data_IF_228241882113
#
_entry.id   IF_228241882113
#
_cell.length_a   1.000
_cell.length_b   1.000
_cell.length_c   1.000
_cell.angle_alpha   90.00
_cell.angle_beta   90.00
_cell.angle_gamma   90.00
#
_symmetry.space_group_name_H-M   'P 1'
#
loop_
_entity.id
_entity.type
_entity.pdbx_description
1 polymer ?
#
# COMPACT_ATOMS: atom_id res chain seq x y z
N UNK A 1 26.45 -36.84 16.46
CA UNK A 1 25.39 -35.61 16.83
C UNK A 1 25.06 -35.00 18.30
N UNK A 2 25.04 -35.74 18.85
CA UNK A 2 23.85 -36.11 20.25
C UNK A 2 25.37 -35.35 20.65
N UNK A 3 26.68 -35.62 20.57
CA UNK A 3 27.74 -35.69 21.28
C UNK A 3 28.30 -33.97 20.94
N UNK A 4 28.13 -33.64 19.93
CA UNK A 4 28.36 -32.32 19.77
C UNK A 4 27.59 -31.38 20.12
N UNK A 5 26.09 -31.24 20.34
CA UNK A 5 24.96 -30.47 21.03
C UNK A 5 25.21 -30.17 22.34
N UNK A 6 25.89 -31.59 22.80
CA UNK A 6 26.04 -31.75 24.17
C UNK A 6 26.96 -30.80 24.75
N UNK A 7 28.74 -30.74 24.05
CA UNK A 7 29.46 -30.27 23.93
C UNK A 7 29.28 -28.55 23.50
N UNK A 8 28.41 -27.97 23.06
CA UNK A 8 28.23 -26.89 22.61
C UNK A 8 27.25 -26.18 23.50
N UNK A 9 26.20 -27.19 24.55
CA UNK A 9 25.65 -26.79 25.50
C UNK A 9 25.91 -26.75 26.51
N UNK A 10 27.38 -27.55 26.85
CA UNK A 10 28.17 -27.33 28.21
C UNK A 10 28.76 -25.88 28.06
N UNK A 11 29.73 -25.78 26.66
CA UNK A 11 30.01 -24.18 26.77
C UNK A 11 29.41 -23.18 26.78
N UNK A 12 28.34 -23.35 26.19
CA UNK A 12 27.61 -21.86 26.41
C UNK A 12 26.83 -21.56 28.05
N UNK A 13 26.97 -23.10 28.53
CA UNK A 13 26.37 -22.75 30.09
C UNK A 13 27.77 -22.21 31.23
N UNK A 14 28.71 -22.88 30.40
CA UNK A 14 30.05 -22.08 31.19
C UNK A 14 30.45 -20.85 31.23
N UNK A 15 30.03 -19.98 30.24
CA UNK A 15 30.30 -18.64 29.99
C UNK A 15 29.09 -17.79 29.41
N UNK A 16 28.16 -17.55 30.44
CA UNK A 16 26.61 -17.43 30.12
C UNK A 16 26.70 -15.72 29.48
N UNK A 17 27.17 -14.86 30.66
CA UNK A 17 27.43 -13.70 29.58
C UNK A 17 27.68 -13.44 28.57
N UNK A 18 28.33 -14.43 27.91
CA UNK A 18 29.05 -14.26 26.57
C UNK A 18 28.08 -14.54 25.53
N UNK A 19 27.51 -15.92 25.52
CA UNK A 19 26.58 -16.43 24.77
C UNK A 19 25.45 -15.66 25.26
N UNK A 20 25.03 -15.33 25.70
CA UNK A 20 23.60 -13.80 25.93
C UNK A 20 24.07 -12.91 25.28
N UNK A 21 25.32 -12.32 25.05
CA UNK A 21 25.35 -11.10 24.52
C UNK A 21 25.78 -11.30 23.19
N UNK A 22 26.39 -12.67 22.86
CA UNK A 22 25.76 -13.01 21.29
C UNK A 22 24.82 -13.03 20.63
N UNK A 23 23.85 -14.24 21.42
CA UNK A 23 22.44 -14.33 21.48
C UNK A 23 22.06 -12.96 21.09
N UNK A 24 21.89 -12.01 21.73
CA UNK A 24 21.27 -10.61 22.24
C UNK A 24 21.24 -9.97 20.25
N UNK A 25 22.44 -9.28 20.08
CA UNK A 25 22.90 -8.90 19.20
C UNK A 25 22.27 -9.54 17.60
N UNK A 26 22.01 -11.17 17.67
CA UNK A 26 21.75 -12.04 16.55
C UNK A 26 20.11 -11.68 17.25
N UNK A 27 19.58 -12.07 17.60
CA UNK A 27 17.92 -11.81 18.13
C UNK A 27 18.03 -10.51 17.82
N UNK A 28 18.16 -9.51 18.06
CA UNK A 28 18.49 -8.02 17.99
C UNK A 28 18.23 -7.63 16.11
N UNK A 29 18.60 -8.12 15.61
CA UNK A 29 18.75 -8.30 14.42
C UNK A 29 17.78 -8.81 13.57
N UNK A 30 17.59 -9.89 14.13
CA UNK A 30 16.03 -10.45 13.11
C UNK A 30 14.88 -9.82 13.95
N UNK A 31 14.81 -9.81 14.93
CA UNK A 31 13.72 -8.63 15.55
C UNK A 31 13.32 -7.21 14.95
N UNK A 32 13.99 -6.24 14.62
CA UNK A 32 14.29 -5.33 13.99
C UNK A 32 13.92 -5.71 12.65
N UNK A 33 14.41 -6.61 11.49
CA UNK A 33 14.20 -7.24 10.35
C UNK A 33 12.47 -7.29 10.36
N UNK A 34 11.83 -8.37 11.53
CA UNK A 34 10.94 -8.50 11.35
C UNK A 34 9.78 -7.07 11.89
N UNK A 35 10.38 -6.28 12.32
CA UNK A 35 9.31 -5.88 12.78
C UNK A 35 9.38 -4.33 11.70
N UNK A 36 10.49 -3.88 11.59
CA UNK A 36 10.56 -2.77 9.61
C UNK A 36 9.73 -3.56 8.98
N UNK A 37 9.46 -4.76 8.78
CA UNK A 37 9.00 -5.14 7.14
C UNK A 37 7.26 -5.50 8.14
N UNK A 38 7.44 -5.68 9.20
CA UNK A 38 5.84 -5.64 9.69
C UNK A 38 5.11 -4.45 9.51
N UNK A 39 6.28 -3.19 9.80
CA UNK A 39 5.71 -1.71 9.94
C UNK A 39 5.43 -1.45 8.45
N UNK A 40 6.40 -1.87 7.49
CA UNK A 40 6.60 -1.40 6.57
C UNK A 40 5.19 -2.12 5.68
N UNK A 41 4.53 -3.24 6.23
CA UNK A 41 3.24 -3.84 5.21
C UNK A 41 2.32 -3.39 5.61
N UNK A 42 2.40 -2.22 7.04
CA UNK A 42 1.30 -1.67 7.51
C UNK A 42 1.07 -0.49 6.63
N UNK A 43 1.71 -0.27 6.31
CA UNK A 43 2.41 1.37 5.50
C UNK A 43 1.35 0.81 4.09
N UNK A 44 2.33 -0.09 3.65
CA UNK A 44 1.88 -0.37 2.31
C UNK A 44 0.23 -0.83 1.97
N UNK A 45 -0.57 -1.57 3.08
CA UNK A 45 -1.29 -2.26 3.27
C UNK A 45 -2.74 -0.98 3.28
N UNK A 46 -2.06 0.01 3.90
CA UNK A 46 -3.05 1.15 4.33
C UNK A 46 -2.93 2.77 3.13
N UNK A 47 -2.45 2.20 2.29
CA UNK A 47 -2.32 2.56 1.10
C UNK A 47 -2.76 1.39 -0.34
N UNK A 48 -2.38 0.18 -0.23
CA UNK A 48 -3.32 -0.22 -1.25
C UNK A 48 -4.91 -0.50 -0.72
N UNK A 49 -5.15 -0.30 0.70
CA UNK A 49 -6.86 -0.36 0.65
C UNK A 49 -7.30 1.09 0.61
N UNK A 50 -6.77 2.29 0.37
CA UNK A 50 -7.02 3.49 -0.61
C UNK A 50 -7.43 3.14 -2.42
N UNK A 51 -6.46 2.14 -2.50
CA UNK A 51 -6.55 2.29 -4.18
C UNK A 51 -7.46 1.11 -4.27
N UNK A 52 -7.46 0.44 -3.95
CA UNK A 52 -8.72 -0.83 -4.22
C UNK A 52 -10.52 -0.77 -4.58
N UNK A 53 -10.18 0.64 -4.12
CA UNK A 53 -12.12 1.59 -3.80
C UNK A 53 -12.31 2.29 -5.49
N UNK A 54 -10.70 1.77 -6.85
CA UNK A 54 -10.82 2.16 -7.81
C UNK A 54 -10.85 1.09 -8.51
N UNK A 55 -11.26 1.46 -9.99
CA UNK A 55 -10.83 0.17 -11.35
C UNK A 55 -9.73 0.68 -11.44
N UNK A 56 -8.79 -0.34 -12.12
CA UNK A 56 -7.25 -0.05 -12.66
C UNK A 56 -7.67 0.25 -14.18
N UNK A 57 -8.49 0.22 -15.05
CA UNK A 57 -8.90 0.37 -16.33
C UNK A 57 -10.09 1.85 -16.54
N UNK A 58 -9.53 2.21 -15.47
CA UNK A 58 -10.32 3.49 -16.02
C UNK A 58 -9.88 4.84 -16.16
N UNK A 59 -9.88 5.98 -16.43
CA UNK A 59 -9.76 7.16 -16.61
C UNK A 59 -10.23 8.44 -16.33
N UNK A 60 -10.21 9.06 -16.37
CA UNK A 60 -10.98 10.65 -15.54
C UNK A 60 -10.20 11.92 -15.75
N UNK A 61 -11.46 12.36 -17.16
CA UNK A 61 -10.61 13.71 -17.54
C UNK A 61 -11.07 14.80 -17.40
N UNK A 62 -10.78 15.99 -16.75
CA UNK A 62 -11.03 17.24 -16.35
C UNK A 62 -10.10 18.36 -16.86
N UNK A 63 -11.23 19.19 -16.88
CA UNK A 63 -10.91 20.61 -17.37
C UNK A 63 -9.78 21.06 -16.57
N UNK A 64 -8.24 22.16 -17.10
CA UNK A 64 -7.68 22.80 -16.16
C UNK A 64 -7.21 23.76 -16.75
N UNK A 65 -6.28 24.57 -16.53
CA UNK A 65 -5.49 25.67 -17.06
C UNK A 65 -4.57 25.56 -18.32
N UNK A 66 -5.09 26.41 -19.24
CA UNK A 66 -4.20 26.49 -20.43
C UNK A 66 -3.00 27.18 -20.05
N UNK A 67 -1.46 26.24 -20.16
CA UNK A 67 -0.19 26.75 -20.08
C UNK A 67 0.57 27.47 -21.60
N UNK A 68 -0.31 27.06 -22.76
CA UNK A 68 0.67 27.46 -23.91
C UNK A 68 -0.23 28.50 -24.31
N UNK A 69 -0.09 29.44 -24.93
CA UNK A 69 -0.46 30.65 -26.10
C UNK A 69 -0.90 29.79 -27.02
N UNK A 70 -2.35 29.71 -27.95
CA UNK A 70 -2.63 28.78 -28.81
C UNK A 70 -3.41 29.49 -30.25
N UNK A 71 -3.08 29.79 -31.31
CA UNK A 71 -4.36 30.55 -32.57
C UNK A 71 -4.39 31.65 -31.96
N UNK A 72 -4.00 32.65 -31.14
CA UNK A 72 -4.36 33.86 -30.42
C UNK A 72 -4.78 33.99 -29.98
N UNK A 73 -4.59 32.87 -28.63
CA UNK A 73 -5.54 33.21 -27.14
C UNK A 73 -4.38 33.09 -26.52
N UNK A 74 -4.30 33.66 -25.56
CA UNK A 74 -3.29 33.83 -24.28
C UNK A 74 -3.67 32.42 -23.76
N UNK A 75 -2.51 31.58 -22.96
CA UNK A 75 -2.16 31.24 -21.66
C UNK A 75 -3.28 31.29 -20.40
N UNK A 76 -3.60 30.22 -19.25
CA UNK A 76 -4.00 30.74 -18.16
C UNK A 76 -5.54 30.90 -18.50
N UNK A 77 -6.16 30.40 -19.71
CA UNK A 77 -7.38 30.28 -19.72
C UNK A 77 -8.26 28.47 -19.00
N UNK A 78 -9.11 28.87 -18.18
CA UNK A 78 -9.83 27.52 -17.71
C UNK A 78 -10.57 27.09 -18.61
N UNK A 79 -10.13 25.60 -19.22
CA UNK A 79 -10.97 24.70 -19.97
C UNK A 79 -11.85 24.00 -18.79
N UNK A 80 -13.44 24.62 -19.51
CA UNK A 80 -14.60 23.49 -18.72
C UNK A 80 -14.97 22.37 -19.93
N UNK A 81 -14.99 21.16 -19.39
CA UNK A 81 -15.31 20.21 -20.46
C UNK A 81 -16.85 20.44 -20.82
N UNK A 82 -17.58 20.22 -21.89
CA UNK A 82 -18.95 19.91 -22.29
C UNK A 82 -19.29 18.75 -23.06
N UNK A 83 -20.51 18.54 -23.59
CA UNK A 83 -21.24 17.56 -23.79
C UNK A 83 -20.79 17.11 -25.30
N UNK A 84 -20.05 18.15 -25.99
CA UNK A 84 -19.33 17.68 -27.53
C UNK A 84 -18.07 17.04 -26.93
N UNK A 85 -17.25 17.05 -26.01
CA UNK A 85 -16.05 16.32 -25.37
C UNK A 85 -16.47 14.93 -24.97
N UNK A 86 -17.70 14.72 -24.57
CA UNK A 86 -18.55 13.83 -24.26
C UNK A 86 -18.61 12.54 -25.22
N UNK A 87 -19.40 13.51 -26.21
CA UNK A 87 -19.73 12.71 -27.57
C UNK A 87 -18.64 12.12 -28.35
N UNK A 88 -17.42 13.17 -28.00
CA UNK A 88 -16.34 12.62 -28.96
C UNK A 88 -15.37 11.86 -28.14
N UNK A 89 -15.33 11.46 -26.96
CA UNK A 89 -15.52 10.46 -26.24
C UNK A 89 -15.40 9.54 -26.80
N UNK A 90 -17.06 9.08 -26.68
CA UNK A 90 -18.52 7.89 -26.84
C UNK A 90 -17.38 7.55 -28.48
N UNK A 91 -17.93 8.41 -29.52
CA UNK A 91 -17.61 8.16 -30.52
C UNK A 91 -16.73 7.94 -31.26
N UNK A 92 -15.31 8.68 -31.26
CA UNK A 92 -14.07 8.76 -31.59
C UNK A 92 -13.24 7.38 -30.95
N UNK A 93 -13.24 7.40 -29.70
CA UNK A 93 -12.85 6.21 -29.13
C UNK A 93 -13.23 4.75 -28.73
N UNK A 94 -14.25 4.79 -29.48
CA UNK A 94 -15.32 3.26 -28.78
C UNK A 94 -14.73 2.12 -29.45
N UNK A 95 -13.23 1.96 -29.74
CA UNK A 95 -12.70 0.58 -30.44
C UNK A 95 -11.61 0.56 -28.62
N UNK A 96 -11.58 1.52 -27.87
CA UNK A 96 -10.66 1.28 -26.91
C UNK A 96 -11.29 1.10 -25.45
N UNK A 97 -12.63 2.37 -25.25
CA UNK A 97 -13.45 2.71 -24.49
C UNK A 97 -14.64 1.67 -24.41
N UNK A 98 -14.76 0.90 -23.58
CA UNK A 98 -16.02 0.50 -23.23
C UNK A 98 -17.73 1.21 -22.67
N UNK A 99 -16.84 1.55 -21.18
CA UNK A 99 -18.56 3.19 -20.82
C UNK A 99 -18.09 4.18 -21.14
N UNK A 100 -18.30 4.96 -21.09
CA UNK A 100 -18.59 6.43 -20.40
C UNK A 100 -19.52 7.30 -20.52
N UNK A 101 -19.24 8.01 -19.37
CA UNK A 101 -19.97 8.84 -18.32
C UNK A 101 -19.48 9.97 -18.13
N UNK A 102 -20.35 11.22 -17.61
CA UNK A 102 -20.28 13.02 -17.14
C UNK A 102 -20.67 12.52 -15.90
N UNK A 103 -19.91 13.57 -14.85
CA UNK A 103 -20.11 13.70 -13.77
C UNK A 103 -20.63 15.27 -13.80
N UNK A 104 -21.58 15.84 -13.17
CA UNK A 104 -21.85 17.29 -12.94
C UNK A 104 -21.89 17.20 -11.28
N UNK A 105 -21.57 18.05 -10.69
CA UNK A 105 -21.21 18.71 -9.27
C UNK A 105 -22.48 19.70 -8.81
N UNK A 106 -23.12 19.40 -7.79
CA UNK A 106 -23.93 20.26 -7.16
C UNK A 106 -24.12 20.04 -5.83
N UNK A 107 -23.90 21.41 -5.36
CA UNK A 107 -23.81 21.78 -3.76
C UNK A 107 -24.80 22.24 -3.16
N UNK A 108 -26.11 21.38 -2.51
CA UNK A 108 -27.01 21.98 -1.68
C UNK A 108 -27.38 21.57 -0.49
N UNK A 109 -28.44 22.03 0.22
CA UNK A 109 -28.76 21.73 1.25
C UNK A 109 -30.05 21.00 0.87
N UNK A 110 -29.83 19.53 1.79
CA UNK A 110 -30.71 18.07 1.92
C UNK A 110 -31.44 17.90 3.07
N UNK A 111 -32.43 17.73 3.27
CA UNK A 111 -33.16 17.53 4.36
C UNK A 111 -34.20 16.20 4.55
N UNK A 112 -34.47 15.87 5.43
CA UNK A 112 -35.33 14.94 6.15
C UNK A 112 -36.22 15.31 7.29
N UNK A 113 -37.92 15.67 7.67
CA UNK A 113 -38.10 15.76 8.62
C UNK A 113 -38.29 17.04 9.27
N UNK A 114 -37.16 16.95 10.80
CA UNK A 114 -36.97 18.36 10.63
C UNK A 114 -35.11 18.41 10.53
N UNK A 115 -34.29 17.38 10.34
CA UNK A 115 -32.78 17.50 9.79
C UNK A 115 -32.77 18.13 8.63
N UNK A 116 -31.70 18.60 8.65
CA UNK A 116 -31.03 19.17 7.34
C UNK A 116 -29.22 19.00 7.35
N UNK A 117 -28.72 18.85 6.71
CA UNK A 117 -27.57 19.04 6.09
C UNK A 117 -27.03 19.65 4.94
N UNK A 118 -25.81 20.34 4.72
CA UNK A 118 -25.17 20.79 3.48
C UNK A 118 -24.54 19.66 2.73
N UNK A 119 -24.82 19.25 1.48
CA UNK A 119 -24.06 17.95 1.33
C UNK A 119 -23.53 18.46 -0.62
N UNK A 120 -22.47 17.99 -1.30
CA UNK A 120 -22.29 17.67 -2.53
C UNK A 120 -22.94 16.91 -3.26
N UNK A 121 -23.45 16.84 -4.03
CA UNK A 121 -24.49 15.67 -4.83
C UNK A 121 -23.66 15.45 -6.11
N UNK A 122 -23.15 14.49 -6.90
CA UNK A 122 -22.68 14.46 -8.16
C UNK A 122 -23.87 13.76 -8.83
N UNK A 123 -24.19 14.40 -9.71
CA UNK A 123 -25.33 13.51 -11.18
C UNK A 123 -23.97 12.74 -11.91
N UNK A 124 -24.19 11.51 -11.59
CA UNK A 124 -23.66 10.21 -12.29
C UNK A 124 -24.01 9.34 -13.58
N UNK A 125 -23.38 8.83 -14.64
CA UNK A 125 -23.80 7.59 -14.99
C UNK A 125 -23.37 6.17 -14.41
N UNK A 126 -24.03 5.31 -14.85
CA UNK A 126 -23.94 3.37 -13.86
C UNK A 126 -22.61 3.69 -13.83
N UNK A 127 -21.68 3.71 -15.05
CA UNK A 127 -20.20 3.48 -15.25
C UNK A 127 -19.43 3.99 -13.62
N UNK A 128 -20.07 5.24 -13.37
CA UNK A 128 -19.31 4.98 -12.10
C UNK A 128 -19.26 4.52 -11.40
N UNK A 129 -20.00 3.95 -10.89
CA UNK A 129 -20.39 2.70 -9.89
C UNK A 129 -19.14 1.55 -9.76
N UNK A 130 -19.26 1.25 -11.18
CA UNK A 130 -17.87 0.23 -11.77
C UNK A 130 -16.80 1.07 -11.16
N UNK A 131 -16.21 2.17 -11.49
CA UNK A 131 -15.08 3.04 -11.40
C UNK A 131 -14.99 3.01 -10.27
N UNK A 132 -15.78 3.33 -9.01
CA UNK A 132 -15.63 3.74 -7.88
C UNK A 132 -16.32 2.85 -7.39
N UNK A 133 -15.62 1.62 -6.73
CA UNK A 133 -16.10 0.25 -6.41
C UNK A 133 -16.49 0.58 -4.68
N UNK A 134 -17.56 1.22 -4.73
CA UNK A 134 -18.46 1.33 -3.29
C UNK A 134 -19.03 0.74 -2.46
N UNK A 135 -18.73 0.24 -1.54
CA UNK A 135 -19.70 -1.24 -0.38
C UNK A 135 -21.08 -0.62 0.14
N UNK A 136 -22.03 -0.81 -0.58
CA UNK A 136 -23.19 -0.81 -0.30
C UNK A 136 -23.52 -1.40 0.64
N UNK A 137 -24.57 -0.80 1.77
CA UNK A 137 -25.11 -1.27 3.21
C UNK A 137 -26.31 -2.00 2.83
N UNK A 138 -26.78 -1.09 1.59
CA UNK A 138 -28.40 -1.31 1.19
C UNK A 138 -29.29 -0.65 -0.04
N UNK A 139 -29.76 -1.43 -0.92
CA UNK A 139 -30.17 -0.17 -1.87
C UNK A 139 -29.56 -1.16 -3.21
N UNK A 140 -29.41 -0.03 -3.94
CA UNK A 140 -28.96 -0.07 -5.36
C UNK A 140 -27.66 0.94 -5.69
N UNK A 141 -27.08 1.13 -6.78
CA UNK A 141 -26.50 2.55 -7.29
C UNK A 141 -27.59 2.63 -8.35
N UNK A 142 -27.42 3.69 -9.36
CA UNK A 142 -28.05 4.40 -10.39
C UNK A 142 -27.47 3.91 -11.37
N UNK A 143 -28.79 3.45 -12.47
CA UNK A 143 -28.77 2.46 -13.30
C UNK A 143 -29.48 3.41 -14.61
N UNK A 144 -29.39 3.03 -15.70
CA UNK A 144 -29.47 3.51 -17.09
C UNK A 144 -31.09 4.01 -17.19
N UNK A 145 -31.78 3.38 -16.12
CA UNK A 145 -33.32 3.53 -15.69
C UNK A 145 -33.64 4.68 -15.48
N UNK A 146 -32.75 5.09 -14.21
CA UNK A 146 -32.97 6.42 -13.76
C UNK A 146 -32.76 7.23 -14.62
N UNK A 147 -31.33 7.25 -15.46
CA UNK A 147 -30.57 8.24 -16.51
C UNK A 147 -31.56 8.43 -17.74
N UNK A 148 -32.59 7.49 -18.35
CA UNK A 148 -33.32 7.90 -19.40
C UNK A 148 -34.65 8.19 -19.13
N UNK A 149 -35.41 8.15 -17.45
CA UNK A 149 -36.60 8.20 -16.91
C UNK A 149 -36.48 9.85 -16.48
N UNK A 150 -35.10 10.22 -16.23
CA UNK A 150 -34.90 11.46 -15.35
C UNK A 150 -35.37 11.66 -14.11
N UNK A 151 -35.64 10.04 -13.39
CA UNK A 151 -35.69 10.09 -12.12
C UNK A 151 -34.67 10.49 -11.14
N UNK A 152 -35.81 11.28 -10.22
CA UNK A 152 -34.72 12.30 -8.94
C UNK A 152 -34.53 10.89 -7.66
N UNK A 153 -33.64 10.37 -8.21
CA UNK A 153 -32.92 9.41 -7.25
C UNK A 153 -31.76 9.96 -6.38
N UNK A 154 -31.70 9.15 -5.26
CA UNK A 154 -30.30 9.63 -4.86
C UNK A 154 -29.62 8.31 -3.74
N UNK A 155 -27.93 8.20 -4.05
CA UNK A 155 -27.65 6.88 -2.96
C UNK A 155 -27.09 7.91 -2.21
N UNK A 156 -26.96 8.16 -0.99
CA UNK A 156 -26.28 8.35 0.18
C UNK A 156 -25.40 7.79 1.04
N UNK A 157 -24.38 8.41 1.40
CA UNK A 157 -23.52 7.87 2.27
C UNK A 157 -24.12 7.04 3.65
N UNK A 158 -23.28 6.33 4.66
CA UNK A 158 -23.74 6.01 5.74
C UNK A 158 -23.86 7.17 6.99
N UNK A 159 -22.87 8.24 6.37
CA UNK A 159 -22.69 9.36 7.50
C UNK A 159 -23.50 10.27 7.38
N UNK A 160 -24.07 10.79 5.60
CA UNK A 160 -25.07 11.40 5.61
C UNK A 160 -26.66 11.48 5.99
N UNK A 161 -26.61 9.51 5.76
CA UNK A 161 -27.84 9.09 6.37
C UNK A 161 -28.32 9.04 7.55
N UNK A 162 -26.91 8.99 8.49
CA UNK A 162 -27.07 9.30 10.10
C UNK A 162 -27.56 10.45 10.62
N UNK A 163 -27.24 11.45 9.85
CA UNK A 163 -27.16 12.44 9.78
C UNK A 163 -28.83 13.33 9.72
N UNK A 164 -29.56 12.82 8.34
CA UNK A 164 -30.69 12.60 8.06
C UNK A 164 -31.39 12.19 8.91
N UNK A 165 -31.15 11.19 9.76
CA UNK A 165 -32.12 9.81 10.35
C UNK A 165 -31.42 9.43 11.81
N UNK A 166 -31.10 9.84 12.44
CA UNK A 166 -29.86 9.58 13.71
C UNK A 166 -30.39 7.63 14.59
N UNK A 167 -31.79 7.68 14.31
CA UNK A 167 -32.72 7.09 15.10
C UNK A 167 -31.80 5.51 14.15
N UNK A 168 -32.37 5.83 12.93
CA UNK A 168 -32.21 4.09 12.12
C UNK A 168 -32.25 4.68 10.83
N UNK A 169 -31.45 4.82 10.32
CA UNK A 169 -30.65 5.53 8.85
C UNK A 169 -31.00 4.53 7.54
N UNK A 170 -30.85 3.37 8.43
CA UNK A 170 -31.67 2.42 6.81
C UNK A 170 -32.54 2.14 6.69
N UNK A 171 -33.64 2.85 7.67
CA UNK A 171 -34.90 3.28 7.31
C UNK A 171 -35.37 4.52 5.98
N UNK A 172 -34.21 5.26 5.92
CA UNK A 172 -34.34 6.09 4.83
C UNK A 172 -34.53 5.44 3.29
N UNK A 173 -34.38 3.94 3.30
CA UNK A 173 -34.32 3.39 2.05
C UNK A 173 -35.64 3.76 1.34
N UNK A 174 -35.84 4.14 0.34
CA UNK A 174 -37.53 4.14 -0.30
C UNK A 174 -37.84 5.31 0.46
N UNK A 175 -37.21 6.25 1.40
CA UNK A 175 -37.90 7.55 1.07
C UNK A 175 -37.48 8.50 0.58
N UNK A 176 -38.52 10.04 0.64
CA UNK A 176 -38.34 10.57 -0.03
C UNK A 176 -37.52 11.97 1.26
N UNK A 177 -36.20 12.59 0.28
CA UNK A 177 -35.30 13.65 0.90
C UNK A 177 -36.09 14.68 -0.09
N UNK A 178 -35.85 15.95 0.80
CA UNK A 178 -35.73 17.09 -0.13
C UNK A 178 -34.09 17.75 -0.05
N UNK A 179 -34.09 18.50 -1.90
CA UNK A 179 -32.92 19.32 -2.01
C UNK A 179 -33.63 20.05 -3.12
N UNK A 180 -33.36 21.31 -2.29
CA UNK A 180 -33.76 22.81 -2.56
C UNK A 180 -34.80 22.87 -3.26
N UNK A 181 -35.97 22.24 -2.65
CA UNK A 181 -37.45 21.93 -2.19
C UNK A 181 -37.60 20.98 -3.14
N UNK A 182 -37.45 20.23 -3.82
CA UNK A 182 -37.47 19.15 -4.61
C UNK A 182 -37.34 18.11 -3.55
N UNK A 183 -38.58 16.67 -4.02
CA UNK A 183 -38.13 15.47 -3.66
C UNK A 183 -37.27 14.64 -4.39
N UNK A 184 -36.70 13.97 -3.79
CA UNK A 184 -35.71 12.68 -4.29
C UNK A 184 -35.77 11.49 -3.43
N UNK A 185 -35.97 10.45 -4.01
CA UNK A 185 -35.98 9.18 -3.80
C UNK A 185 -34.94 8.71 -2.91
N UNK A 186 -34.52 7.96 -1.76
CA UNK A 186 -33.29 7.64 -1.74
C UNK A 186 -33.33 6.10 -1.82
N UNK A 187 -32.92 5.51 -3.04
CA UNK A 187 -32.68 4.46 -3.33
C UNK A 187 -31.26 3.34 -3.38
N UNK A 188 -30.45 3.89 -1.78
CA UNK A 188 -28.83 3.20 -1.99
C UNK A 188 -28.36 4.13 -0.49
N UNK A 189 -27.97 2.96 -0.08
CA UNK A 189 -26.60 3.42 0.92
C UNK A 189 -25.42 2.97 0.88
N UNK A 190 -24.30 3.77 0.58
CA UNK A 190 -23.24 2.98 0.95
C UNK A 190 -22.43 3.79 1.97
N UNK A 191 -21.47 2.93 2.01
CA UNK A 191 -20.06 2.59 3.17
C UNK A 191 -19.52 4.24 3.02
N UNK A 192 -19.15 4.89 3.78
CA UNK A 192 -18.15 5.82 4.13
C UNK A 192 -16.89 5.61 3.18
N UNK A 193 -16.42 6.27 2.70
CA UNK A 193 -14.36 6.01 2.42
C UNK A 193 -13.93 5.98 3.40
N UNK A 194 -12.48 5.62 3.76
CA UNK A 194 -11.93 6.12 4.86
C UNK A 194 -10.96 7.56 5.06
N UNK A 195 -11.53 8.17 3.73
CA UNK A 195 -10.37 9.90 3.47
C UNK A 195 -11.68 10.55 3.64
N UNK A 196 -13.38 10.21 4.54
CA UNK A 196 -14.37 11.08 4.68
C UNK A 196 -14.46 12.14 4.33
N UNK A 197 -14.09 12.44 2.68
CA UNK A 197 -15.12 13.33 1.64
C UNK A 197 -16.12 12.33 0.95
N UNK A 198 -17.28 12.68 1.19
CA UNK A 198 -17.91 11.65 0.24
C UNK A 198 -19.23 12.42 -0.27
N UNK A 199 -19.45 12.02 -1.49
CA UNK A 199 -20.67 13.12 -2.14
C UNK A 199 -21.53 12.01 -2.23
N UNK A 200 -23.19 12.57 -2.22
CA UNK A 200 -24.32 11.58 -2.44
C UNK A 200 -24.29 11.66 -4.18
N UNK A 201 -24.92 9.95 -4.78
CA UNK A 201 -24.55 10.31 -6.26
C UNK A 201 -26.28 10.37 -6.41
N UNK A 202 -26.55 11.13 -7.28
CA UNK A 202 -28.02 10.90 -8.36
C UNK A 202 -27.75 10.53 -9.82
N UNK A 203 -28.87 10.52 -10.73
CA UNK A 203 -28.73 10.18 -11.94
C UNK A 203 -28.11 11.61 -12.38
N UNK A 204 -27.52 11.39 -13.51
CA UNK A 204 -26.33 12.90 -13.99
C UNK A 204 -27.86 13.48 -15.02
N UNK A 205 -28.72 12.83 -15.41
CA UNK A 205 -29.92 13.43 -16.75
C UNK A 205 -30.41 13.82 -15.89
N UNK A 206 -30.96 13.74 -14.51
CA UNK A 206 -31.54 14.36 -13.53
C UNK A 206 -31.37 15.72 -13.01
N UNK A 207 -29.99 15.51 -12.17
CA UNK A 207 -29.34 16.23 -11.61
C UNK A 207 -29.06 17.52 -12.78
N UNK A 208 -28.30 17.61 -13.82
CA UNK A 208 -27.76 18.20 -14.56
C UNK A 208 -29.43 19.07 -15.25
N UNK A 209 -30.71 18.47 -15.59
CA UNK A 209 -31.37 18.93 -15.88
C UNK A 209 -32.20 20.03 -14.96
N UNK A 210 -32.00 19.71 -13.91
CA UNK A 210 -32.31 20.88 -12.74
C UNK A 210 -31.60 21.89 -12.33
N UNK A 211 -30.11 21.48 -12.13
CA UNK A 211 -29.31 22.76 -11.69
C UNK A 211 -28.23 22.89 -12.81
N UNK A 212 -28.53 22.75 -13.43
CA UNK A 212 -27.38 22.85 -14.66
C UNK A 212 -28.02 23.06 -16.08
N UNK A 213 -29.47 23.46 -16.13
CA UNK A 213 -30.15 23.22 -17.40
C UNK A 213 -29.36 24.04 -18.43
N UNK A 214 -29.16 25.29 -18.48
CA UNK A 214 -28.64 26.05 -19.73
C UNK A 214 -27.64 26.12 -19.53
N UNK A 215 -26.20 25.13 -18.59
CA UNK A 215 -25.09 25.20 -19.30
C UNK A 215 -24.72 23.87 -20.30
N UNK A 216 -23.76 23.89 -21.17
CA UNK A 216 -23.65 22.45 -22.17
C UNK A 216 -22.24 22.24 -20.82
N UNK A 217 -21.34 22.47 -19.77
CA UNK A 217 -20.60 22.30 -19.09
C UNK A 217 -20.95 21.05 -18.47
N UNK A 218 -19.97 20.11 -18.38
CA UNK A 218 -19.91 18.86 -17.72
C UNK A 218 -19.16 19.07 -16.39
N UNK A 219 -18.68 18.17 -15.31
CA UNK A 219 -17.17 18.76 -14.77
C UNK A 219 -16.28 17.72 -14.97
N UNK A 220 -16.22 16.24 -15.29
CA UNK A 220 -14.89 15.75 -15.70
C UNK A 220 -15.98 14.40 -16.69
N UNK A 221 -15.22 13.63 -17.18
CA UNK A 221 -15.55 12.59 -18.41
C UNK A 221 -15.22 11.71 -17.57
N UNK A 222 -15.65 10.36 -17.16
CA UNK A 222 -15.10 9.51 -16.46
C UNK A 222 -15.50 7.75 -17.79
N UNK A 223 -14.14 6.90 -17.97
CA UNK A 223 -14.49 6.09 -18.74
C UNK A 223 -13.65 4.90 -18.29
N UNK A 224 -14.14 3.83 -18.34
CA UNK A 224 -13.31 2.48 -18.94
C UNK A 224 -13.14 2.00 -19.57
N UNK A 225 -11.92 1.63 -20.41
CA UNK A 225 -11.24 0.58 -20.91
C UNK A 225 -10.23 -0.54 -21.36
N UNK A 226 -10.15 -0.98 -22.31
CA UNK A 226 -9.42 -2.45 -22.82
C UNK A 226 -8.48 -2.34 -23.84
N UNK A 227 -7.28 -3.49 -23.69
CA UNK A 227 -6.34 -3.29 -24.73
C UNK A 227 -5.37 -2.20 -24.24
N UNK A 228 -5.02 -1.41 -23.37
CA UNK A 228 -3.99 -0.63 -23.14
C UNK A 228 -3.13 -1.44 -22.13
N UNK A 229 -2.29 -2.45 -22.17
CA UNK A 229 -1.58 -3.15 -21.28
C UNK A 229 -0.65 -2.92 -21.08
N UNK A 230 0.24 -1.93 -21.37
CA UNK A 230 1.86 -1.11 -21.11
C UNK A 230 1.24 0.25 -21.09
N UNK A 231 2.81 0.52 -19.94
CA UNK A 231 2.73 2.20 -19.86
C UNK A 231 2.83 3.25 -21.29
N UNK A 232 3.58 2.31 -22.33
CA UNK A 232 3.60 3.40 -23.66
C UNK A 232 2.13 3.07 -24.39
N UNK A 233 1.33 1.89 -24.01
CA UNK A 233 -0.05 2.30 -24.83
C UNK A 233 -0.58 3.07 -24.11
N UNK A 234 -0.88 3.45 -22.86
CA UNK A 234 -1.39 4.50 -21.96
C UNK A 234 -1.29 5.69 -22.11
N UNK A 235 -0.04 5.82 -22.23
CA UNK A 235 0.65 6.81 -22.69
C UNK A 235 0.22 7.62 -24.46
N UNK A 236 0.66 7.03 -25.13
CA UNK A 236 0.28 7.65 -26.29
C UNK A 236 -1.47 7.59 -26.81
N UNK A 237 -2.56 6.66 -25.90
CA UNK A 237 -3.63 6.84 -25.85
C UNK A 237 -4.24 8.12 -25.20
N UNK A 238 -3.56 8.65 -23.83
CA UNK A 238 -3.55 9.71 -23.13
C UNK A 238 -2.97 11.40 -24.25
N UNK A 239 -2.21 11.32 -25.09
CA UNK A 239 -1.85 12.18 -25.66
C UNK A 239 -2.72 12.00 -26.67
N UNK A 240 -3.04 11.56 -27.13
CA UNK A 240 -4.07 11.31 -28.51
C UNK A 240 -5.69 12.01 -28.19
N UNK A 241 -5.99 11.59 -27.15
CA UNK A 241 -7.38 11.83 -26.03
C UNK A 241 -7.05 13.25 -25.85
N UNK A 242 -5.94 13.65 -25.00
CA UNK A 242 -5.85 14.76 -24.76
C UNK A 242 -5.76 16.10 -26.23
N UNK A 243 -5.36 15.59 -27.12
CA UNK A 243 -4.64 16.51 -28.31
C UNK A 243 -6.15 16.42 -28.98
N UNK A 244 -7.29 15.83 -28.99
CA UNK A 244 -8.30 15.71 -29.58
C UNK A 244 -9.42 16.07 -28.65
N UNK A 245 -9.42 16.63 -27.31
CA UNK A 245 -10.17 17.38 -26.31
C UNK A 245 -9.68 18.66 -26.64
N UNK A 246 -8.34 19.06 -26.48
CA UNK A 246 -7.39 20.09 -26.98
C UNK A 246 -7.77 21.44 -28.27
N UNK A 247 -7.83 20.19 -29.09
CA UNK A 247 -8.21 20.68 -30.17
C UNK A 247 -9.83 21.39 -29.95
N UNK A 248 -11.14 20.69 -29.42
CA UNK A 248 -12.05 20.95 -29.35
C UNK A 248 -12.55 22.74 -28.30
N UNK A 249 -11.04 22.90 -27.72
CA UNK A 249 -11.03 24.30 -26.72
C UNK A 249 -10.24 24.92 -27.36
N UNK A 250 -10.06 25.04 -28.24
CA UNK A 250 -8.52 25.60 -29.28
C UNK A 250 -7.82 25.79 -28.09
N UNK A 251 -7.11 24.92 -27.32
CA UNK A 251 -5.91 25.06 -26.80
C UNK A 251 -4.98 24.12 -27.65
N UNK A 252 -3.45 24.08 -27.25
CA UNK A 252 -2.42 23.76 -27.99
C UNK A 252 -2.47 22.57 -27.86
N UNK A 253 -1.97 21.44 -29.10
CA UNK A 253 -2.31 20.21 -28.90
C UNK A 253 -1.65 19.28 -27.81
N UNK A 254 -0.45 19.94 -27.75
CA UNK A 254 0.69 19.33 -26.83
C UNK A 254 0.29 20.01 -25.30
N UNK A 255 -0.63 20.69 -24.85
CA UNK A 255 -0.81 21.27 -23.71
C UNK A 255 -1.25 20.19 -22.60
N UNK A 256 -0.32 19.88 -21.83
CA UNK A 256 -0.90 18.64 -20.71
C UNK A 256 -1.81 19.26 -19.67
N UNK A 257 -1.85 20.34 -19.41
CA UNK A 257 -2.38 21.09 -17.89
C UNK A 257 -3.98 21.93 -18.44
N UNK A 258 -4.32 21.68 -19.47
CA UNK A 258 -5.51 22.23 -20.25
C UNK A 258 -6.45 21.07 -20.47
N UNK A 259 -6.06 19.87 -20.51
CA UNK A 259 -6.83 19.03 -19.97
C UNK A 259 -6.06 17.72 -18.96
N UNK A 260 -6.33 17.83 -17.88
CA UNK A 260 -5.64 16.64 -17.14
C UNK A 260 -6.45 15.54 -17.00
N UNK A 261 -6.40 14.41 -16.65
CA UNK A 261 -6.32 13.03 -16.98
C UNK A 261 -5.70 12.26 -15.46
N UNK A 262 -6.48 11.76 -15.28
CA UNK A 262 -6.32 10.63 -14.16
C UNK A 262 -6.23 9.26 -14.86
N UNK A 263 -5.07 8.38 -14.58
CA UNK A 263 -5.34 7.48 -15.30
C UNK A 263 -5.07 6.42 -14.20
N UNK A 264 -6.33 5.15 -14.11
CA UNK A 264 -6.25 4.20 -12.73
C UNK A 264 -5.22 3.25 -13.11
N UNK A 265 -4.36 2.39 -14.02
CA UNK A 265 -3.26 2.14 -14.54
C UNK A 265 -2.25 3.00 -14.37
N UNK A 266 -1.87 3.64 -14.68
CA UNK A 266 -0.89 4.31 -14.82
C UNK A 266 -0.19 4.84 -12.82
N UNK A 267 -1.33 5.34 -12.47
CA UNK A 267 -1.33 5.27 -10.96
C UNK A 267 -1.40 4.20 -9.82
N UNK A 268 -1.70 3.18 -10.48
CA UNK A 268 -1.74 1.82 -9.86
C UNK A 268 0.15 1.39 -10.11
N UNK A 269 0.71 1.68 -11.33
CA UNK A 269 1.78 1.20 -11.79
C UNK A 269 2.81 2.00 -11.07
N UNK A 270 2.45 3.48 -10.41
CA UNK A 270 3.58 4.10 -10.06
C UNK A 270 3.68 3.47 -8.33
N UNK A 271 2.37 2.96 -8.27
CA UNK A 271 1.83 3.15 -6.51
C UNK A 271 2.95 1.78 -6.03
N UNK A 272 2.80 0.59 -7.11
CA UNK A 272 3.00 -0.62 -7.03
C UNK A 272 5.22 -0.19 -7.14
N UNK A 273 5.41 0.22 -7.97
CA UNK A 273 7.17 1.20 -7.77
C UNK A 273 7.38 1.98 -6.66
N UNK A 274 6.36 2.69 -6.02
CA UNK A 274 6.54 3.31 -4.87
C UNK A 274 7.04 2.10 -3.48
N UNK A 275 5.37 1.29 -3.70
CA UNK A 275 5.95 0.03 -2.94
C UNK A 275 7.23 -0.58 -2.96
N UNK A 276 7.46 -1.28 -4.04
CA UNK A 276 8.73 -1.36 -4.20
C UNK A 276 10.06 -1.09 -3.49
N UNK A 277 9.84 0.43 -3.89
CA UNK A 277 11.11 1.14 -3.74
C UNK A 277 11.59 1.04 -1.83
N UNK A 278 9.89 1.11 -1.16
CA UNK A 278 9.65 1.22 0.17
C UNK A 278 10.25 -0.25 0.48
N UNK A 279 9.39 -1.83 0.06
CA UNK A 279 10.10 -2.86 0.34
C UNK A 279 11.57 -2.97 0.27
N UNK A 280 12.53 -2.78 -0.90
CA UNK A 280 13.76 -2.92 -0.96
C UNK A 280 14.71 -1.95 -0.04
N UNK A 281 14.19 -0.51 0.03
CA UNK A 281 14.54 0.11 1.65
C UNK A 281 14.90 -0.84 2.65
N UNK A 282 13.80 -1.10 3.12
CA UNK A 282 13.58 -1.80 4.25
C UNK A 282 14.34 -3.15 4.15
N UNK A 283 14.53 -3.88 3.54
CA UNK A 283 15.53 -5.03 3.06
C UNK A 283 16.91 -4.50 2.86
N UNK A 284 17.58 -2.98 2.99
CA UNK A 284 18.60 -3.10 2.42
C UNK A 284 19.05 -2.71 4.54
N UNK A 285 18.03 -1.60 4.88
CA UNK A 285 18.46 -1.54 6.34
C UNK A 285 17.98 -2.40 7.00
N UNK A 286 17.28 -3.80 7.29
CA UNK A 286 17.31 -4.97 7.89
C UNK A 286 18.85 -5.77 7.72
N UNK A 287 19.36 -5.69 5.72
CA UNK A 287 20.55 -6.54 5.76
C UNK A 287 21.40 -5.59 6.96
N UNK A 288 21.61 -4.50 6.87
CA UNK A 288 22.75 -3.59 7.35
C UNK A 288 22.69 -3.94 8.63
N UNK A 289 21.70 -3.95 9.70
CA UNK A 289 21.21 -4.65 10.94
C UNK A 289 21.59 -5.60 11.44
N UNK A 290 21.29 -6.54 10.15
CA UNK A 290 21.75 -8.29 10.36
C UNK A 290 23.18 -8.05 10.43
N UNK A 291 23.68 -7.36 9.16
CA UNK A 291 25.42 -7.31 9.12
C UNK A 291 26.41 -7.00 10.49
N UNK A 292 25.53 -5.94 10.94
CA UNK A 292 26.19 -5.65 12.48
C UNK A 292 26.43 -6.77 13.67
N UNK A 293 25.13 -7.70 13.63
CA UNK A 293 24.65 -8.66 14.59
C UNK A 293 25.76 -9.86 14.24
N UNK A 294 26.21 -9.81 12.81
CA UNK A 294 27.23 -11.17 12.29
C UNK A 294 28.71 -10.17 13.12
N UNK A 295 28.92 -9.27 12.91
CA UNK A 295 30.18 -8.80 13.12
C UNK A 295 30.00 -8.96 14.45
N UNK A 296 29.22 -8.46 15.10
CA UNK A 296 29.04 -9.14 16.85
C UNK A 296 29.40 -10.19 17.05
N UNK A 297 28.55 -11.17 16.39
CA UNK A 297 28.87 -12.59 16.55
C UNK A 297 30.06 -12.86 16.30
N UNK A 298 30.99 -13.15 14.99
CA UNK A 298 31.97 -13.13 14.66
C UNK A 298 33.12 -12.62 15.82
N UNK A 299 33.35 -11.19 16.38
CA UNK A 299 34.20 -11.09 17.72
C UNK A 299 33.96 -11.72 18.53
N UNK A 300 33.14 -12.07 18.71
CA UNK A 300 32.72 -13.18 20.12
C UNK A 300 33.21 -14.75 20.09
N UNK A 301 32.80 -14.88 18.84
CA UNK A 301 33.30 -16.32 18.74
C UNK A 301 35.15 -16.44 18.73
N UNK A 302 35.59 -15.74 17.67
CA UNK A 302 37.06 -15.46 17.79
C UNK A 302 37.57 -15.54 19.18
N UNK A 303 37.55 -14.65 20.06
CA UNK A 303 37.40 -14.28 21.67
C UNK A 303 37.76 -16.16 22.28
N UNK A 304 36.05 -16.53 21.78
CA UNK A 304 36.04 -18.19 22.19
C UNK A 304 37.59 -19.12 21.48
N UNK A 305 37.52 -18.66 19.91
CA UNK A 305 38.70 -19.45 19.62
C UNK A 305 40.14 -19.46 19.95
N UNK A 306 40.18 -17.80 20.83
CA UNK A 306 41.82 -17.99 21.30
C UNK A 306 41.61 -18.66 23.03
N UNK A 307 40.87 -18.65 23.52
CA UNK A 307 40.51 -19.08 24.50
C UNK A 307 40.37 -21.14 24.71
N UNK A 308 40.23 -21.76 23.53
CA UNK A 308 40.14 -22.86 22.92
C UNK A 308 40.99 -23.41 22.44
N UNK A 309 42.15 -21.99 22.12
CA UNK A 309 43.51 -22.47 21.46
C UNK A 309 43.99 -23.82 21.76
N UNK A 310 44.10 -24.43 22.96
CA UNK A 310 45.44 -25.15 23.61
C UNK A 310 44.85 -26.47 23.46
N UNK A 311 42.63 -26.73 23.42
CA UNK A 311 42.05 -27.68 23.32
C UNK A 311 42.07 -28.41 21.81
N UNK A 312 42.14 -27.10 21.05
CA UNK A 312 42.26 -27.47 19.15
C UNK A 312 43.49 -28.18 18.91
N UNK A 313 44.29 -27.16 19.60
CA UNK A 313 46.44 -27.82 19.60
C UNK A 313 46.15 -29.24 19.86
N UNK A 314 45.81 -29.75 21.23
CA UNK A 314 45.35 -30.90 21.77
C UNK A 314 44.85 -32.17 20.44
N UNK A 315 43.50 -31.29 20.12
CA UNK A 315 42.75 -32.50 18.91
C UNK A 315 43.70 -32.82 18.19
N UNK A 316 44.32 -31.35 16.57
CA UNK A 316 45.24 -31.45 16.09
C UNK A 316 46.41 -32.33 16.22
N UNK A 317 47.11 -32.17 17.63
CA UNK A 317 48.12 -33.41 18.10
C UNK A 317 48.18 -34.93 18.05
N UNK A 318 46.80 -35.37 17.79
CA UNK A 318 45.93 -36.23 17.95
C UNK A 318 45.59 -36.75 16.49
N UNK A 319 45.87 -35.70 15.53
CA UNK A 319 45.35 -36.28 14.01
C UNK A 319 43.92 -35.91 13.81
N UNK A 320 43.66 -34.72 14.66
CA UNK A 320 42.33 -34.53 13.83
C UNK A 320 42.31 -33.15 12.32
N UNK A 321 41.42 -33.57 11.73
CA UNK A 321 41.78 -32.68 10.41
C UNK A 321 41.48 -31.09 10.66
N UNK A 322 42.15 -30.29 10.04
CA UNK A 322 41.91 -28.84 10.06
C UNK A 322 40.42 -28.68 9.99
N UNK A 323 39.55 -29.55 9.15
CA UNK A 323 38.28 -29.41 8.47
C UNK A 323 37.19 -29.59 9.83
N UNK A 324 37.35 -30.65 10.19
CA UNK A 324 37.10 -31.53 11.71
C UNK A 324 36.78 -29.93 12.38
N UNK A 325 37.48 -29.35 12.44
CA UNK A 325 37.64 -28.32 13.90
C UNK A 325 36.48 -27.08 13.46
N UNK A 326 37.07 -26.70 11.57
CA UNK A 326 35.68 -25.49 10.80
C UNK A 326 34.70 -26.14 11.05
N UNK A 327 34.61 -27.40 10.82
CA UNK A 327 33.19 -27.58 10.99
C UNK A 327 32.54 -27.79 12.30
N UNK A 328 33.03 -28.09 13.43
CA UNK A 328 32.35 -27.79 14.56
C UNK A 328 32.31 -26.53 15.13
N UNK A 329 33.16 -24.98 14.47
CA UNK A 329 32.93 -23.76 15.02
C UNK A 329 31.69 -23.83 14.37
N UNK A 330 31.63 -23.58 12.90
CA UNK A 330 30.32 -23.45 11.89
C UNK A 330 29.31 -24.05 12.71
N UNK A 331 29.12 -25.73 13.21
CA UNK A 331 28.20 -25.94 13.55
C UNK A 331 27.41 -25.13 14.74
N UNK A 332 28.53 -24.69 15.75
CA UNK A 332 28.27 -24.20 16.78
C UNK A 332 27.68 -22.75 16.68
N UNK A 333 28.47 -21.89 15.56
CA UNK A 333 27.80 -20.61 15.01
C UNK A 333 26.39 -20.76 14.88
N UNK A 334 26.20 -21.83 13.49
CA UNK A 334 24.45 -22.19 12.95
C UNK A 334 23.68 -22.22 14.40
N UNK A 335 24.53 -22.99 15.04
CA UNK A 335 23.01 -23.32 16.24
C UNK A 335 23.22 -21.91 16.96
N UNK A 336 23.64 -21.34 17.65
CA UNK A 336 23.44 -20.00 18.24
C UNK A 336 22.68 -19.34 17.88
N UNK A 337 23.16 -18.86 16.39
CA UNK A 337 22.10 -18.00 15.82
C UNK A 337 20.96 -18.56 15.37
N UNK A 338 20.77 -19.37 15.29
CA UNK A 338 19.55 -19.95 14.73
C UNK A 338 18.44 -20.19 16.41
N UNK A 339 19.32 -20.32 17.40
CA UNK A 339 18.54 -20.30 18.42
C UNK A 339 17.51 -19.05 18.96
N UNK A 340 18.64 -18.14 19.00
CA UNK A 340 18.44 -16.62 19.63
C UNK A 340 17.87 -16.19 18.61
N UNK A 341 17.66 -16.13 16.74
CA UNK A 341 17.31 -15.76 16.21
C UNK A 341 15.88 -15.83 15.90
N UNK A 342 15.54 -17.53 16.10
CA UNK A 342 14.00 -17.97 16.44
C UNK A 342 13.15 -16.71 17.33
N UNK A 343 14.06 -16.76 18.35
CA UNK A 343 13.61 -15.92 19.97
C UNK A 343 13.44 -14.24 19.21
N UNK A 344 14.26 -14.05 18.39
CA UNK A 344 13.86 -12.55 17.74
C UNK A 344 12.91 -12.52 17.08
N UNK A 345 12.78 -13.51 15.87
CA UNK A 345 11.76 -13.53 15.25
C UNK A 345 10.33 -13.55 15.84
N UNK A 346 10.32 -14.48 16.90
CA UNK A 346 9.06 -14.87 17.84
C UNK A 346 8.88 -13.27 18.20
N UNK A 347 9.94 -12.72 19.12
CA UNK A 347 9.15 -11.43 19.07
C UNK A 347 9.02 -10.56 18.87
N UNK A 348 10.01 -10.46 17.32
CA UNK A 348 9.17 -9.56 15.96
C UNK A 348 7.90 -10.21 16.09
N UNK A 349 7.31 -11.24 15.47
CA UNK A 349 5.87 -11.01 15.08
C UNK A 349 5.13 -10.78 16.60
N UNK A 350 5.66 -10.67 17.52
CA UNK A 350 4.61 -10.36 18.91
C UNK A 350 4.28 -8.85 18.53
N UNK A 351 5.40 -8.47 18.59
CA UNK A 351 5.76 -6.83 18.70
C UNK A 351 4.87 -6.35 17.28
N UNK A 352 4.80 -7.15 16.30
CA UNK A 352 3.75 -6.87 14.99
C UNK A 352 2.32 -6.92 15.22
N UNK A 353 1.87 -7.88 15.81
CA UNK A 353 1.14 -7.98 16.49
C UNK A 353 0.50 -6.99 17.61
N UNK A 354 1.45 -6.91 18.21
CA UNK A 354 0.86 -5.83 19.43
C UNK A 354 0.79 -4.37 18.72
N UNK A 355 1.64 -4.05 17.78
CA UNK A 355 1.17 -3.15 17.03
C UNK A 355 -0.34 -2.50 15.90
N UNK A 356 0.00 -4.15 15.21
CA UNK A 356 -1.94 -4.16 14.68
C UNK A 356 -2.67 -3.91 15.79
N UNK A 357 -3.16 -4.67 16.98
CA UNK A 357 -3.97 -4.63 18.19
C UNK A 357 -4.23 -3.25 18.48
N UNK A 358 -3.30 -2.40 18.19
CA UNK A 358 -3.15 -0.79 19.12
C UNK A 358 -3.21 0.62 18.19
N UNK A 359 -2.14 0.45 16.82
CA UNK A 359 -2.46 0.91 15.66
C UNK A 359 -2.90 0.87 14.41
N UNK A 360 -3.10 -0.61 14.26
CA UNK A 360 -3.07 -1.62 13.00
C UNK A 360 -4.82 -0.72 12.23
N UNK A 361 -5.74 -0.42 13.13
CA UNK A 361 -6.76 -0.17 12.71
C UNK A 361 -7.62 1.43 13.30
N UNK A 362 -6.31 2.26 13.64
CA UNK A 362 -6.99 3.56 14.24
C UNK A 362 -6.61 4.25 13.06
N UNK A 363 -7.85 4.91 12.80
CA UNK A 363 -8.07 6.29 11.92
C UNK A 363 -7.68 7.44 12.43
N UNK A 364 -6.82 8.23 12.18
CA UNK A 364 -6.02 9.22 12.52
C UNK A 364 -6.95 10.51 12.40
N UNK A 365 -7.87 11.03 12.90
CA UNK A 365 -8.61 11.78 12.66
C UNK A 365 -8.44 13.57 13.24
N UNK A 366 -7.83 14.03 12.05
CA UNK A 366 -6.86 15.34 12.35
C UNK A 366 -8.13 16.85 11.80
N UNK A 367 -9.22 16.23 12.29
CA UNK A 367 -10.31 17.21 11.99
C UNK A 367 -10.57 17.81 10.39
N UNK A 368 -9.08 17.42 9.36
CA UNK A 368 -9.44 17.81 7.87
C UNK A 368 -9.02 16.57 7.06
N UNK A 369 -8.46 15.19 8.01
CA UNK A 369 -8.43 14.35 7.32
C UNK A 369 -8.63 12.95 8.12
N UNK A 370 -9.26 12.07 7.77
CA UNK A 370 -9.31 11.17 8.44
C UNK A 370 -8.89 9.82 7.42
N UNK A 371 -7.50 9.61 7.71
CA UNK A 371 -6.93 8.51 7.20
C UNK A 371 -6.18 7.61 7.90
N UNK A 372 -6.39 6.31 7.70
CA UNK A 372 -6.07 4.91 8.52
C UNK A 372 -4.41 4.87 7.72
N UNK A 373 -3.43 5.26 8.47
CA UNK A 373 -2.03 5.10 7.77
C UNK A 373 -1.14 4.24 8.50
N UNK A 374 -1.93 3.18 9.00
CA UNK A 374 -1.50 2.22 9.12
C UNK A 374 -2.64 0.58 9.39
N UNK A 375 -2.32 0.23 8.76
CA UNK A 375 -3.32 -1.02 8.47
C UNK A 375 -2.87 -2.69 8.69
N UNK A 376 -3.28 -3.57 9.62
CA UNK A 376 -2.46 -5.37 9.21
C UNK A 376 -0.53 -5.31 9.51
N UNK A 377 -0.34 -4.42 10.40
CA UNK A 377 1.10 -4.33 10.11
C UNK A 377 1.80 -5.61 10.68
N UNK A 378 1.40 -7.13 10.02
CA UNK A 378 1.32 -8.27 9.79
C UNK A 378 2.35 -8.83 9.31
N UNK A 379 3.23 -9.82 9.71
CA UNK A 379 4.15 -10.41 8.71
C UNK A 379 3.59 -11.87 8.51
N UNK A 380 3.70 -12.49 6.60
CA UNK A 380 3.02 -13.25 6.46
C UNK A 380 4.54 -14.49 7.14
N UNK A 381 3.49 -15.90 6.89
CA UNK A 381 4.54 -16.64 6.82
C UNK A 381 5.80 -17.01 6.17
N UNK A 382 5.76 -16.12 4.53
CA UNK A 382 6.95 -16.38 3.71
C UNK A 382 8.02 -15.51 3.93
N UNK A 383 8.06 -14.45 4.69
CA UNK A 383 8.47 -13.60 5.28
C UNK A 383 9.56 -14.00 6.49
N UNK A 384 8.53 -15.12 7.48
CA UNK A 384 8.83 -15.69 8.55
C UNK A 384 10.35 -16.51 8.07
N UNK A 385 9.97 -17.46 6.87
CA UNK A 385 10.87 -18.36 5.94
C UNK A 385 12.02 -17.74 5.62
N UNK A 386 12.18 -16.61 4.55
CA UNK A 386 13.20 -15.54 4.37
C UNK A 386 13.93 -15.18 5.39
N UNK A 387 13.34 -14.58 6.48
CA UNK A 387 13.98 -14.02 7.54
C UNK A 387 15.08 -15.53 8.32
N UNK A 388 14.45 -16.88 7.81
CA UNK A 388 15.05 -18.18 8.69
C UNK A 388 15.90 -18.31 7.83
N UNK A 389 15.85 -18.18 6.58
CA UNK A 389 17.13 -18.41 5.51
C UNK A 389 17.71 -17.53 5.68
N UNK A 390 17.88 -16.40 5.42
CA UNK A 390 19.15 -15.11 6.26
C UNK A 390 19.49 -15.39 7.36
N UNK A 391 19.21 -15.89 8.37
CA UNK A 391 19.00 -16.25 10.13
C UNK A 391 21.12 -17.61 9.47
N UNK A 392 20.24 -18.40 8.93
CA UNK A 392 20.90 -19.18 8.41
C UNK A 392 22.35 -19.23 7.96
N UNK A 393 22.43 -18.27 7.23
CA UNK A 393 23.38 -17.97 5.82
C UNK A 393 24.62 -16.49 6.96
N UNK A 394 23.40 -15.83 7.61
CA UNK A 394 24.33 -15.14 8.59
C UNK A 394 24.85 -15.74 9.65
N UNK A 395 24.30 -16.80 10.17
CA UNK A 395 25.86 -17.44 11.15
C UNK A 395 26.79 -18.39 10.41
N UNK A 396 26.23 -19.20 9.46
CA UNK A 396 27.15 -19.40 8.52
C UNK A 396 28.28 -18.39 8.05
N UNK A 397 27.93 -17.41 7.90
CA UNK A 397 28.84 -16.12 7.50
C UNK A 397 29.93 -15.50 9.13
N UNK A 398 29.06 -15.46 10.33
CA UNK A 398 29.78 -15.13 11.15
C UNK A 398 30.63 -16.16 11.75
N UNK A 399 30.50 -17.51 11.59
CA UNK A 399 31.10 -18.82 11.58
C UNK A 399 32.59 -18.62 11.33
N UNK A 400 32.72 -18.47 9.47
CA UNK A 400 34.13 -18.56 8.79
C UNK A 400 35.11 -17.78 9.41
N UNK A 401 35.03 -16.66 9.78
CA UNK A 401 36.40 -15.96 9.85
C UNK A 401 37.20 -16.54 10.76
N UNK A 402 36.22 -17.05 12.25
CA UNK A 402 36.49 -17.82 13.28
C UNK A 402 37.06 -19.42 12.85
N UNK A 403 36.56 -20.00 12.63
CA UNK A 403 36.88 -21.02 11.93
C UNK A 403 37.94 -21.02 10.88
N UNK A 404 38.00 -20.23 10.15
CA UNK A 404 39.23 -20.47 9.52
C UNK A 404 40.41 -20.00 10.49
N UNK A 405 40.51 -19.22 11.32
CA UNK A 405 41.91 -18.84 12.39
C UNK A 405 41.90 -20.14 13.04
N UNK A 406 41.08 -20.61 13.58
CA UNK A 406 41.32 -22.02 14.56
C UNK A 406 41.86 -22.89 13.70
N UNK A 407 41.49 -23.54 12.48
CA UNK A 407 41.97 -24.49 11.24
C UNK A 407 43.12 -23.84 11.00
N UNK A 408 43.70 -22.90 11.31
CA UNK A 408 45.19 -22.41 11.21
C UNK A 408 46.11 -23.05 12.60
N UNK A 409 45.90 -22.88 13.62
CA UNK A 409 46.87 -23.23 14.56
C UNK A 409 47.72 -24.37 14.85
N UNK A 410 48.49 -23.94 14.82
CA UNK A 410 49.70 -24.94 14.72
C UNK A 410 49.69 -25.69 16.25
N UNK A 411 49.55 -27.43 16.32
CA UNK A 411 50.15 -27.49 17.40
C UNK A 411 51.10 -27.28 18.32
N UNK A 412 52.19 -27.15 17.99
CA UNK A 412 53.39 -26.50 18.79
C UNK A 412 52.77 -25.44 19.59
N UNK A 413 52.39 -24.55 18.87
CA UNK A 413 52.07 -22.87 19.44
C UNK A 413 51.26 -23.05 20.27
N UNK A 414 50.13 -23.82 20.40
CA UNK A 414 48.84 -24.09 20.83
C UNK A 414 49.33 -24.69 22.06
N UNK A 415 49.96 -25.44 22.17
CA UNK A 415 51.20 -26.47 23.34
C UNK A 415 51.83 -25.63 24.39
N UNK A 416 52.30 -24.71 24.02
CA UNK A 416 53.21 -23.48 24.46
C UNK A 416 52.78 -22.16 24.98
N UNK A 417 51.67 -21.95 24.48
CA UNK A 417 50.67 -21.40 25.01
C UNK A 417 50.25 -20.92 26.71
N UNK A 418 50.76 -20.86 27.51
CA UNK A 418 50.14 -20.95 29.01
C UNK A 418 49.89 -19.28 28.76
#
# INVERSE_FOLDING_TARGET
>A
MHDIITEIWSTARRNKLRTTLTGFAVAWGIFMIIVLLGAGNGLINANMDQMTNWLTNSMEAYGGTTSKAYKGLKEGRYIQLNTKDLSATESEFGNVIDDVGAVYYHSGTVSYGEQYMNMQVMGVYPVHSSIVKRELICGRNINDIDLKEKRKVLVLTDKQAKELEPKDYKTLLGKYVKMSGLSFKVVGIYKTPGDGESSAYGAYSSIKSIFGANSNSIGNIEFTFHGLKTEADNEAFEKDYRRRLNGNHQAHPEDERAIWIWNGYTSSMQMEQGIAIIRTALWIVGLFTLLSGIVGVSNIMLITVKERTHEFGIRKAIGAKPWSILKLIIIESVIITTFFGYIGMVLGVCANEYMDATIGHETIDTGLFKATMFLNPTVGLDVCFEATMVMIIAGTIAGLIPAFKASRIRPIEALRAD
#
